data_IF_844755969667
#
_entry.id   IF_844755969667
#
_cell.length_a   1.000
_cell.length_b   1.000
_cell.length_c   1.000
_cell.angle_alpha   90.00
_cell.angle_beta   90.00
_cell.angle_gamma   90.00
#
_symmetry.space_group_name_H-M   'P 1'
#
loop_
_entity.id
_entity.type
_entity.pdbx_description
1 polymer ?
#
# COMPACT_ATOMS: atom_id res chain seq x y z
N UNK A 1 -15.12 -0.05 15.53
CA UNK A 1 -15.22 0.39 14.47
C UNK A 1 -17.14 0.75 14.12
N UNK A 2 -17.48 1.61 14.51
CA UNK A 2 -18.71 1.96 14.33
C UNK A 2 -19.44 2.06 12.77
N UNK A 3 -20.35 1.88 12.36
CA UNK A 3 -20.75 1.61 11.05
C UNK A 3 -20.88 3.25 10.59
N UNK A 4 -21.18 3.81 11.56
CA UNK A 4 -20.89 5.22 11.65
C UNK A 4 -19.50 5.94 10.90
N UNK A 5 -18.46 5.53 11.09
CA UNK A 5 -17.08 5.46 10.95
C UNK A 5 -16.76 5.03 9.73
N UNK A 6 -17.28 4.76 8.65
CA UNK A 6 -17.63 3.95 7.73
C UNK A 6 -18.16 5.15 6.33
N UNK A 7 -19.23 5.25 7.04
CA UNK A 7 -20.10 6.49 5.72
C UNK A 7 -19.18 7.67 5.89
N UNK A 8 -18.73 8.30 7.17
CA UNK A 8 -17.43 9.51 6.83
C UNK A 8 -15.99 9.28 6.19
N UNK A 9 -16.05 8.03 5.64
CA UNK A 9 -14.66 7.97 5.04
C UNK A 9 -14.12 8.62 3.64
N UNK A 10 -13.45 9.66 3.73
CA UNK A 10 -12.85 10.50 2.55
C UNK A 10 -12.33 9.52 1.87
N UNK A 11 -12.87 9.31 0.84
CA UNK A 11 -12.21 8.88 -0.33
C UNK A 11 -11.66 10.06 -1.63
N UNK A 12 -10.77 10.77 -1.61
CA UNK A 12 -10.07 11.14 -2.58
C UNK A 12 -9.71 10.65 -3.89
N UNK A 13 -9.93 11.70 -5.26
CA UNK A 13 -9.34 10.93 -6.75
C UNK A 13 -8.08 10.80 -6.33
N UNK A 14 -7.71 10.06 -6.98
CA UNK A 14 -6.32 9.16 -7.55
C UNK A 14 -5.63 10.47 -8.41
N UNK A 15 -4.89 10.96 -8.62
CA UNK A 15 -3.89 11.71 -9.83
C UNK A 15 -2.73 11.10 -9.60
N UNK A 16 -2.25 11.14 -11.32
CA UNK A 16 -1.18 10.78 -11.69
C UNK A 16 -0.03 11.95 -11.74
N UNK A 17 1.41 12.25 -11.94
CA UNK A 17 2.34 12.91 -11.81
C UNK A 17 2.28 13.01 -13.57
N UNK A 18 1.98 12.16 -14.60
CA UNK A 18 2.22 12.03 -15.89
C UNK A 18 0.73 12.93 -15.95
N UNK A 19 -0.33 12.85 -15.64
CA UNK A 19 -1.48 14.34 -16.07
C UNK A 19 -2.07 15.36 -15.63
N UNK A 20 -0.70 16.03 -14.81
CA UNK A 20 -0.63 17.23 -14.64
C UNK A 20 -0.14 18.18 -15.14
N UNK A 21 -0.50 19.39 -14.76
CA UNK A 21 0.30 20.64 -15.09
C UNK A 21 1.40 20.80 -13.95
N UNK A 22 2.52 20.74 -13.82
CA UNK A 22 3.91 21.04 -12.80
C UNK A 22 3.63 22.67 -12.79
N UNK A 23 3.19 23.28 -13.24
CA UNK A 23 3.37 24.45 -13.19
C UNK A 23 2.26 25.05 -12.02
N UNK A 24 0.85 24.23 -12.23
CA UNK A 24 0.40 24.45 -10.89
C UNK A 24 0.68 23.37 -9.45
N UNK A 25 0.84 24.35 -8.91
CA UNK A 25 1.02 23.98 -6.68
C UNK A 25 0.36 22.66 -6.75
N UNK A 26 -1.59 23.20 -6.58
CA UNK A 26 -2.47 22.47 -6.38
C UNK A 26 -2.17 20.76 -6.73
N UNK A 27 -2.05 20.70 -8.36
CA UNK A 27 -2.18 19.70 -9.10
C UNK A 27 -1.14 18.68 -8.28
N UNK A 28 -0.03 19.62 -8.48
CA UNK A 28 1.34 18.55 -7.94
C UNK A 28 0.91 18.20 -6.69
N UNK A 29 0.30 18.75 -5.38
CA UNK A 29 0.13 18.36 -4.53
C UNK A 29 -0.64 17.21 -4.27
N UNK A 30 -1.96 17.60 -4.80
CA UNK A 30 -2.92 16.22 -5.47
C UNK A 30 -2.31 15.12 -5.58
N UNK A 31 -1.15 15.12 -6.60
CA UNK A 31 -0.15 13.99 -7.07
C UNK A 31 0.44 13.30 -5.87
N UNK A 32 1.26 14.31 -5.25
CA UNK A 32 1.54 13.53 -4.03
C UNK A 32 1.42 12.71 -3.33
N UNK A 33 -0.24 13.79 -2.83
CA UNK A 33 -1.08 12.95 -1.48
C UNK A 33 -1.34 11.49 -1.93
N UNK A 34 -2.19 11.94 -3.40
CA UNK A 34 -2.12 10.56 -3.96
C UNK A 34 -1.63 9.12 -4.27
N UNK A 35 -0.65 9.41 -4.79
CA UNK A 35 0.92 8.05 -4.71
C UNK A 35 0.95 7.82 -3.21
N UNK A 36 1.27 8.68 -2.43
CA UNK A 36 1.45 8.73 -0.96
C UNK A 36 0.44 7.52 -0.39
N UNK A 37 -0.89 8.25 -0.43
CA UNK A 37 -2.09 7.11 0.09
C UNK A 37 -1.93 5.67 -0.65
N UNK A 38 -1.36 5.93 -1.50
CA UNK A 38 -1.23 4.31 -2.25
C UNK A 38 -0.59 3.58 -1.70
N UNK A 39 0.76 4.11 -1.43
CA UNK A 39 1.92 3.37 -1.00
C UNK A 39 1.38 2.98 0.92
N UNK A 40 0.52 3.87 1.66
CA UNK A 40 0.56 3.76 2.86
C UNK A 40 -0.98 2.39 2.54
N UNK A 41 -1.55 2.44 1.87
CA UNK A 41 -2.71 0.90 1.25
C UNK A 41 -1.78 0.04 1.44
N UNK A 42 -0.89 -0.18 0.57
CA UNK A 42 -0.14 -1.37 0.22
C UNK A 42 0.84 -1.40 1.41
N UNK A 43 1.37 -0.75 2.22
CA UNK A 43 1.93 -0.87 3.45
C UNK A 43 0.98 -1.30 4.43
N UNK A 44 -0.31 -1.05 4.57
CA UNK A 44 -1.37 -1.53 5.22
C UNK A 44 -1.73 -3.12 5.01
N UNK A 45 -2.01 -3.15 3.39
CA UNK A 45 -2.35 -4.54 3.08
C UNK A 45 -1.38 -5.73 3.05
N UNK A 46 0.08 -5.35 3.28
CA UNK A 46 1.06 -6.15 4.17
C UNK A 46 0.98 -6.17 5.70
N UNK A 47 0.48 -5.28 6.33
CA UNK A 47 -0.14 -5.58 7.81
C UNK A 47 -0.72 -6.66 8.07
N UNK A 48 -1.96 -6.79 7.06
CA UNK A 48 -3.12 -7.43 7.16
C UNK A 48 -2.50 -9.08 6.96
N UNK A 49 -1.57 -8.40 5.87
CA UNK A 49 -1.31 -10.41 5.42
C UNK A 49 -0.32 -10.62 6.69
N UNK A 50 0.85 -9.81 7.00
CA UNK A 50 1.53 -10.56 8.24
C UNK A 50 0.79 -10.71 9.47
N UNK A 51 -0.33 -9.95 10.13
CA UNK A 51 -1.49 -10.83 11.00
C UNK A 51 -1.94 -12.03 10.41
N UNK A 52 -2.34 -11.99 9.30
CA UNK A 52 -3.20 -13.25 8.69
C UNK A 52 -2.34 -14.36 8.68
N UNK A 53 -1.09 -14.37 8.25
CA UNK A 53 0.11 -14.91 8.81
C UNK A 53 1.04 -15.75 10.38
N UNK A 54 0.79 -14.48 11.14
CA UNK A 54 0.59 -14.35 12.21
C UNK A 54 -0.65 -15.49 13.22
N UNK A 55 -1.68 -15.69 12.56
CA UNK A 55 -2.77 -16.07 13.18
C UNK A 55 -2.76 -17.71 12.88
N UNK A 56 -2.06 -18.05 11.86
CA UNK A 56 -2.26 -19.01 10.68
C UNK A 56 -1.18 -19.92 11.55
N UNK A 57 0.36 -19.32 11.80
CA UNK A 57 1.17 -20.35 12.45
C UNK A 57 0.32 -20.72 14.01
N UNK A 58 -0.14 -19.48 14.49
CA UNK A 58 -0.73 -20.04 16.13
C UNK A 58 -1.76 -20.69 16.14
N UNK A 59 -2.68 -21.11 14.94
CA UNK A 59 -3.83 -22.10 15.07
C UNK A 59 -3.12 -23.30 14.72
N UNK A 60 -2.38 -23.16 13.30
CA UNK A 60 -1.31 -25.14 12.84
C UNK A 60 -0.53 -25.63 13.98
N UNK A 61 0.24 -24.58 15.02
CA UNK A 61 1.25 -24.86 15.82
C UNK A 61 2.46 -26.24 14.56
N UNK A 62 2.58 -26.92 14.79
CA UNK A 62 3.79 -27.81 13.95
C UNK A 62 3.53 -27.93 12.77
N UNK A 63 2.03 -28.01 12.67
CA UNK A 63 2.10 -27.99 10.93
C UNK A 63 1.62 -26.52 9.82
N UNK A 64 1.74 -25.48 10.94
CA UNK A 64 2.12 -24.92 10.53
C UNK A 64 2.76 -24.33 8.71
N UNK A 65 4.30 -24.94 8.96
CA UNK A 65 5.09 -25.13 7.74
C UNK A 65 4.37 -25.76 6.48
N UNK A 66 3.06 -27.01 6.60
CA UNK A 66 2.74 -27.05 5.55
C UNK A 66 1.43 -26.00 5.35
N UNK A 67 0.98 -25.75 6.24
CA UNK A 67 -0.43 -24.71 5.93
C UNK A 67 -0.60 -23.87 5.79
N UNK A 68 0.42 -22.81 6.46
CA UNK A 68 0.61 -21.60 6.34
C UNK A 68 1.56 -21.00 5.33
N UNK A 69 2.40 -21.68 4.36
CA UNK A 69 3.05 -22.03 3.40
C UNK A 69 2.77 -20.57 1.98
N UNK A 70 1.14 -21.06 1.71
CA UNK A 70 0.59 -19.30 0.98
C UNK A 70 1.17 -18.58 1.38
N UNK A 71 0.74 -18.26 2.50
CA UNK A 71 0.78 -16.56 3.49
C UNK A 71 1.97 -16.28 3.56
N UNK A 72 3.18 -17.59 3.88
CA UNK A 72 4.72 -17.00 3.99
C UNK A 72 5.17 -16.31 2.73
N UNK A 73 4.73 -17.27 1.44
CA UNK A 73 5.32 -16.79 0.20
C UNK A 73 4.59 -14.96 -0.62
N UNK A 74 3.64 -15.13 0.42
CA UNK A 74 2.61 -13.98 0.12
C UNK A 74 3.43 -12.62 0.38
N UNK A 75 3.89 -12.84 1.76
CA UNK A 75 4.24 -12.33 2.73
C UNK A 75 5.44 -11.54 2.41
N UNK A 76 6.57 -12.72 1.71
CA UNK A 76 7.59 -12.25 1.50
C UNK A 76 7.79 -11.82 0.13
N UNK A 77 6.71 -12.19 -0.64
CA UNK A 77 6.65 -11.22 -2.03
C UNK A 77 6.45 -9.78 -1.87
N UNK A 78 5.65 -9.27 -0.93
CA UNK A 78 4.95 -8.26 -0.68
C UNK A 78 5.72 -7.28 -0.01
N UNK A 79 6.78 -8.00 1.23
CA UNK A 79 7.82 -6.91 1.62
C UNK A 79 9.23 -6.59 0.89
N UNK A 80 9.16 -6.80 -0.41
CA UNK A 80 10.07 -6.60 -1.88
C UNK A 80 9.75 -5.58 -1.91
N UNK A 81 8.46 -5.07 -2.21
CA UNK A 81 7.91 -3.64 -3.07
C UNK A 81 6.77 -2.87 -1.86
N UNK A 82 6.07 -3.52 -1.13
CA UNK A 82 4.91 -2.96 -0.59
C UNK A 82 5.82 -1.34 0.34
N UNK A 83 6.98 -1.63 0.87
CA UNK A 83 7.39 -0.43 2.04
C UNK A 83 6.80 0.80 1.08
N UNK A 84 7.22 1.99 2.07
CA UNK A 84 7.43 3.53 1.87
C UNK A 84 8.16 3.97 1.01
N UNK A 85 8.12 4.29 -0.68
CA UNK A 85 9.22 4.50 -1.72
C UNK A 85 9.35 6.21 -1.83
N UNK A 86 8.56 6.72 -1.51
CA UNK A 86 8.23 7.99 -1.46
C UNK A 86 7.76 8.60 -2.91
N UNK A 87 7.87 10.08 -2.88
CA UNK A 87 6.98 10.38 -4.51
C UNK A 87 8.09 11.04 -5.00
N UNK A 88 9.62 11.31 -4.67
CA UNK A 88 10.04 12.21 -5.28
C UNK A 88 11.26 12.09 -6.10
N UNK A 89 10.84 9.80 -6.31
CA UNK A 89 11.72 9.24 -7.09
C UNK A 89 10.73 9.41 -8.37
N UNK A 90 9.48 8.76 -8.51
CA UNK A 90 8.90 9.50 -9.82
C UNK A 90 8.88 11.18 -10.57
N UNK A 91 8.76 11.68 -9.56
CA UNK A 91 8.07 13.23 -9.80
C UNK A 91 9.06 13.48 -9.86
N UNK A 92 10.38 13.10 -9.97
CA UNK A 92 11.99 13.87 -10.90
C UNK A 92 12.12 13.28 -11.72
N UNK A 93 12.05 12.16 -11.79
CA UNK A 93 13.00 11.31 -13.24
C UNK A 93 11.29 10.57 -14.10
N UNK A 94 10.72 10.80 -15.49
CA UNK A 94 10.38 10.48 -15.87
C UNK A 94 10.69 8.80 -16.88
N UNK A 95 9.87 7.91 -16.20
CA UNK A 95 10.29 6.35 -16.28
C UNK A 95 10.12 5.98 -18.38
N UNK A 96 9.96 6.92 -18.65
CA UNK A 96 9.50 6.89 -20.04
C UNK A 96 10.72 7.68 -21.35
N UNK A 97 11.77 8.14 -20.84
CA UNK A 97 12.71 8.51 -20.74
C UNK A 97 13.58 7.53 -20.89
#
# INVERSE_FOLDING_TARGET
MSLSDYENHKRPELVSFDDIDYEKFPDVQQARKSMMREQWIRTYALRVTHEALRKCKQYHGEDAQKNCRPLVLKYMKMIESYPLQGYLGYQKNDPSQ
#
